data_IF_044306979787
#
_entry.id   IF_044306979787
#
_cell.length_a   1.000
_cell.length_b   1.000
_cell.length_c   1.000
_cell.angle_alpha   90.00
_cell.angle_beta   90.00
_cell.angle_gamma   90.00
#
_symmetry.space_group_name_H-M   'P 1'
#
loop_
_entity.id
_entity.type
_entity.pdbx_description
1 polymer ?
#
# COMPACT_ATOMS: atom_id res chain seq x y z
N UNK A 1 8.94 10.77 6.49
CA UNK A 1 9.80 9.89 5.50
C UNK A 1 10.94 11.29 4.88
N UNK A 2 11.93 10.74 4.73
CA UNK A 2 13.26 11.86 3.96
C UNK A 2 13.01 12.29 2.87
N UNK A 3 12.89 11.93 1.67
CA UNK A 3 13.12 11.87 0.37
C UNK A 3 11.85 10.90 -0.58
N UNK A 4 11.17 11.33 -0.85
CA UNK A 4 10.72 10.50 -2.38
C UNK A 4 11.08 11.10 -3.53
N UNK A 5 10.76 9.67 -4.55
CA UNK A 5 11.24 9.74 -5.95
C UNK A 5 10.01 10.10 -6.66
N UNK A 6 10.34 10.33 -8.16
CA UNK A 6 9.36 11.06 -8.88
C UNK A 6 8.29 10.53 -9.21
N UNK A 7 8.41 9.01 -9.67
CA UNK A 7 7.40 8.28 -9.26
C UNK A 7 7.58 6.54 -9.67
N UNK A 8 6.92 6.16 -9.22
CA UNK A 8 7.22 4.13 -9.84
C UNK A 8 5.78 3.53 -10.39
N UNK A 9 6.34 2.74 -11.00
CA UNK A 9 4.59 2.21 -11.82
C UNK A 9 3.96 2.53 -11.78
N UNK A 10 4.06 1.28 -10.12
CA UNK A 10 2.42 0.78 -9.26
C UNK A 10 3.01 0.77 -8.09
N UNK A 11 1.65 0.49 -7.26
CA UNK A 11 2.25 0.21 -5.74
C UNK A 11 2.78 -1.67 -5.55
N UNK A 12 2.34 -2.20 -6.74
CA UNK A 12 3.23 -3.43 -6.77
C UNK A 12 4.67 -3.85 -7.41
N UNK A 13 5.18 -3.05 -8.16
CA UNK A 13 6.29 -2.66 -8.64
C UNK A 13 6.79 -2.12 -7.63
N UNK A 14 6.59 -0.73 -6.91
CA UNK A 14 7.55 -0.32 -6.10
C UNK A 14 7.47 -0.82 -4.60
N UNK A 15 6.41 -1.75 -4.00
CA UNK A 15 6.82 -3.13 -3.26
C UNK A 15 8.16 -3.91 -3.64
N UNK A 16 7.76 -4.64 -4.77
CA UNK A 16 9.35 -5.62 -5.06
C UNK A 16 10.38 -4.72 -5.58
N UNK A 17 10.72 -3.27 -5.75
CA UNK A 17 11.73 -2.56 -5.53
C UNK A 17 12.31 -2.01 -4.40
N UNK A 18 11.21 -2.06 -3.21
CA UNK A 18 11.83 -1.71 -1.59
C UNK A 18 12.44 -3.49 -1.52
N UNK A 19 11.57 -4.72 -1.70
CA UNK A 19 12.50 -5.63 -1.27
C UNK A 19 13.59 -5.73 -1.65
N UNK A 20 14.40 -5.25 -2.89
CA UNK A 20 15.28 -5.36 -3.57
C UNK A 20 15.88 -4.12 -2.94
N UNK A 21 15.61 -3.19 -2.53
CA UNK A 21 16.39 -1.75 -1.37
C UNK A 21 16.61 -2.58 -0.46
N UNK A 22 15.86 -3.68 0.82
CA UNK A 22 16.19 -3.94 1.83
C UNK A 22 17.33 -4.70 1.82
N UNK A 23 17.70 -5.55 0.78
CA UNK A 23 18.64 -6.46 -0.09
C UNK A 23 19.82 -5.66 -0.58
N UNK A 24 19.94 -4.32 -1.11
CA UNK A 24 20.77 -3.96 -1.65
C UNK A 24 21.94 -3.27 -0.13
N UNK A 25 20.83 -2.62 1.06
CA UNK A 25 21.17 -2.69 2.52
C UNK A 25 21.47 -3.39 3.31
N UNK A 26 21.36 -4.51 3.16
CA UNK A 26 21.23 -6.00 4.29
C UNK A 26 22.68 -6.22 3.85
N UNK A 27 24.06 -5.80 4.03
CA UNK A 27 25.21 -6.67 3.52
C UNK A 27 25.62 -7.60 2.92
N UNK A 28 24.99 -9.04 3.71
CA UNK A 28 24.73 -10.32 3.89
C UNK A 28 23.48 -10.92 3.88
N UNK A 29 22.11 -10.48 4.02
CA UNK A 29 21.23 -10.95 4.48
C UNK A 29 20.24 -11.02 3.06
N UNK A 30 19.67 -12.22 2.56
CA UNK A 30 19.62 -12.60 1.30
C UNK A 30 17.90 -13.20 1.63
N UNK A 31 17.33 -12.56 2.54
CA UNK A 31 15.88 -13.02 2.80
C UNK A 31 14.83 -11.68 3.41
N UNK A 32 14.05 -11.72 2.91
CA UNK A 32 12.86 -10.91 3.13
C UNK A 32 11.94 -11.35 3.55
N UNK A 33 10.64 -10.86 4.79
CA UNK A 33 9.82 -11.09 5.36
C UNK A 33 8.60 -10.29 4.48
N UNK A 34 7.79 -11.33 4.30
CA UNK A 34 6.20 -10.41 3.99
C UNK A 34 5.31 -10.74 5.04
N UNK A 35 4.30 -9.84 5.23
CA UNK A 35 3.03 -10.33 6.10
C UNK A 35 2.21 -11.29 5.03
N UNK A 36 1.05 -12.46 5.60
CA UNK A 36 0.29 -12.87 4.51
C UNK A 36 -0.84 -12.09 4.35
N UNK A 37 -1.04 -10.74 4.86
CA UNK A 37 -1.97 -9.69 5.20
C UNK A 37 -1.96 -8.78 4.25
N UNK A 38 -0.67 -8.77 3.35
CA UNK A 38 -0.71 -8.09 2.03
C UNK A 38 -1.69 -8.79 1.01
N UNK A 39 -1.55 -7.26 -0.12
CA UNK A 39 -2.57 -8.16 -1.54
C UNK A 39 -1.45 -9.31 -1.93
N UNK A 40 -2.37 -10.26 -2.30
CA UNK A 40 -1.74 -11.43 -2.71
C UNK A 40 -1.10 -11.06 -4.27
N UNK A 41 -1.70 -10.23 -5.27
CA UNK A 41 -1.12 -9.32 -6.23
C UNK A 41 0.17 -9.22 -5.98
N UNK A 42 0.50 -8.21 -4.77
CA UNK A 42 1.98 -7.42 -4.80
C UNK A 42 2.37 -8.54 -4.32
N UNK A 43 2.26 -9.76 -3.54
CA UNK A 43 2.90 -10.90 -3.28
C UNK A 43 3.20 -11.60 -4.16
N UNK A 44 2.54 -12.23 -5.33
CA UNK A 44 3.04 -12.69 -6.88
C UNK A 44 4.49 -11.85 -7.95
N UNK A 45 4.29 -10.62 -7.41
CA UNK A 45 5.06 -9.63 -8.04
C UNK A 45 6.29 -9.77 -7.18
N UNK A 46 6.27 -9.43 -6.22
CA UNK A 46 7.57 -9.30 -5.24
C UNK A 46 8.12 -10.79 -5.25
N UNK A 47 7.04 -11.76 -5.50
CA UNK A 47 7.70 -13.03 -5.75
C UNK A 47 8.44 -13.28 -7.14
N UNK A 48 8.06 -13.12 -8.12
CA UNK A 48 8.59 -13.08 -9.47
C UNK A 48 9.94 -12.27 -9.41
N UNK A 49 9.85 -10.57 -8.91
CA UNK A 49 11.73 -10.44 -8.85
C UNK A 49 12.44 -11.02 -8.21
N UNK A 50 12.00 -11.50 -6.52
CA UNK A 50 12.41 -12.20 -6.13
C UNK A 50 13.39 -13.30 -6.66
N UNK A 51 12.45 -14.44 -7.59
CA UNK A 51 13.08 -15.59 -8.44
C UNK A 51 14.15 -15.10 -9.27
N UNK A 52 14.36 -14.00 -9.89
CA UNK A 52 14.82 -13.42 -11.06
C UNK A 52 16.45 -12.92 -9.66
N UNK A 53 16.41 -12.36 -8.79
CA UNK A 53 17.30 -11.96 -7.64
C UNK A 53 17.99 -12.79 -7.33
N UNK A 54 17.47 -14.21 -7.14
CA UNK A 54 18.04 -15.19 -5.85
C UNK A 54 17.74 -14.49 -4.47
N UNK A 55 16.77 -13.58 -4.31
CA UNK A 55 16.11 -13.57 -3.32
C UNK A 55 15.40 -14.20 -2.38
N UNK A 56 15.35 -14.77 -0.97
CA UNK A 56 14.43 -15.57 -0.47
C UNK A 56 13.52 -14.85 -0.35
N UNK A 57 11.99 -15.72 -0.08
CA UNK A 57 10.73 -14.96 0.50
C UNK A 57 10.65 -15.56 1.23
N UNK A 58 10.09 -15.15 3.11
CA UNK A 58 9.20 -15.76 4.17
C UNK A 58 8.45 -15.15 4.65
N UNK A 59 7.51 -15.89 4.74
CA UNK A 59 6.03 -15.19 4.46
C UNK A 59 5.98 -15.08 6.23
N UNK A 60 5.38 -14.08 6.73
CA UNK A 60 4.53 -14.13 8.14
C UNK A 60 3.20 -14.54 8.43
N UNK A 61 2.84 -15.41 9.15
CA UNK A 61 1.43 -15.48 9.08
C UNK A 61 0.37 -14.65 9.32
N UNK A 62 -0.74 -14.77 9.07
CA UNK A 62 -1.36 -14.16 9.62
C UNK A 62 -2.30 -14.90 10.66
N UNK A 63 -2.79 -13.70 11.54
CA UNK A 63 -3.88 -14.15 12.85
C UNK A 63 -5.03 -13.35 12.87
N UNK A 64 -6.01 -13.36 12.79
CA UNK A 64 -7.12 -12.61 13.23
C UNK A 64 -7.54 -11.42 12.14
N UNK A 65 -6.78 -11.71 10.73
CA UNK A 65 -6.70 -10.85 9.60
C UNK A 65 -5.74 -9.71 9.99
N UNK A 66 -5.00 -10.15 10.39
CA UNK A 66 -3.79 -8.92 10.65
C UNK A 66 -2.08 -10.31 10.88
N UNK A 67 -1.31 -9.09 11.05
CA UNK A 67 0.16 -9.89 11.16
C UNK A 67 0.46 -10.34 12.13
N UNK A 68 0.83 -11.73 12.35
CA UNK A 68 0.75 -12.66 13.61
C UNK A 68 2.51 -11.81 14.59
N UNK A 69 2.19 -11.32 15.38
CA UNK A 69 3.44 -10.50 16.15
C UNK A 69 4.24 -11.61 16.47
N UNK A 70 3.90 -12.45 17.18
CA UNK A 70 4.87 -13.63 17.43
C UNK A 70 5.55 -14.45 16.30
N UNK A 71 4.89 -14.77 15.48
CA UNK A 71 5.43 -15.45 14.42
C UNK A 71 6.65 -14.76 13.79
N UNK A 72 6.24 -13.18 13.23
CA UNK A 72 6.92 -11.99 13.31
C UNK A 72 8.53 -11.90 13.96
N UNK A 73 8.26 -11.86 14.88
CA UNK A 73 9.31 -11.96 15.93
C UNK A 73 10.09 -12.91 16.27
N UNK A 74 10.00 -14.32 15.81
CA UNK A 74 10.37 -16.27 15.96
C UNK A 74 11.00 -15.56 14.77
N UNK A 75 10.29 -14.86 13.66
CA UNK A 75 11.09 -15.31 12.29
C UNK A 75 12.55 -13.97 12.29
N UNK A 76 12.39 -13.15 12.53
CA UNK A 76 13.29 -11.90 12.41
C UNK A 76 14.38 -12.15 13.50
N UNK A 77 13.99 -12.62 14.77
CA UNK A 77 15.37 -13.06 15.47
C UNK A 77 16.18 -14.20 14.84
N UNK A 78 16.01 -15.05 14.13
CA UNK A 78 16.89 -15.84 13.42
C UNK A 78 17.79 -15.29 12.71
N UNK A 79 17.99 -13.90 12.52
CA UNK A 79 18.76 -13.40 12.01
C UNK A 79 18.93 -13.83 9.99
N UNK A 80 19.84 -12.94 9.66
CA UNK A 80 19.65 -13.12 7.48
C UNK A 80 18.77 -12.51 7.48
N UNK A 81 17.58 -11.93 7.90
CA UNK A 81 16.82 -10.82 7.18
C UNK A 81 17.31 -9.42 7.30
N UNK A 82 16.85 -9.15 5.85
CA UNK A 82 17.47 -7.73 5.27
C UNK A 82 16.00 -7.08 5.03
N UNK A 83 14.94 -7.43 5.83
CA UNK A 83 13.87 -6.20 6.08
C UNK A 83 12.49 -7.11 6.00
N UNK A 84 11.44 -6.46 6.59
CA UNK A 84 10.00 -6.98 6.41
C UNK A 84 8.97 -6.02 5.89
N UNK A 85 8.17 -6.75 5.30
CA UNK A 85 6.90 -5.85 4.66
C UNK A 85 5.64 -6.16 4.76
N UNK A 86 5.17 -5.17 5.51
CA UNK A 86 3.39 -5.21 5.75
C UNK A 86 2.77 -4.19 4.99
N UNK A 87 1.36 -4.00 4.58
CA UNK A 87 0.54 -2.77 4.25
C UNK A 87 -0.29 -2.25 5.76
N UNK A 88 -0.23 -1.40 5.00
CA UNK A 88 -2.03 -0.10 5.84
C UNK A 88 -2.65 0.53 4.70
N UNK A 89 -3.66 0.84 5.23
CA UNK A 89 -4.67 -0.56 5.85
C UNK A 89 -4.33 -2.24 4.74
N UNK A 90 -4.55 -3.08 5.52
CA UNK A 90 -4.28 -4.58 5.14
C UNK A 90 -5.00 -4.65 4.28
N UNK A 91 -4.73 -5.90 3.14
CA UNK A 91 -5.29 -6.63 2.20
C UNK A 91 -6.83 -6.73 2.63
N UNK A 92 -7.45 -6.93 4.06
CA UNK A 92 -8.77 -7.06 4.54
C UNK A 92 -9.65 -5.74 4.62
N UNK A 93 -8.81 -4.79 4.41
CA UNK A 93 -9.13 -3.10 5.01
C UNK A 93 -8.72 -3.14 6.78
N UNK A 94 -8.03 -3.88 7.56
CA UNK A 94 -7.68 -3.82 8.72
C UNK A 94 -6.35 -3.01 8.93
N UNK A 95 -6.88 -1.91 10.19
CA UNK A 95 -5.88 -1.16 10.40
C UNK A 95 -4.81 -1.61 11.48
N UNK A 96 -3.62 -2.22 11.17
CA UNK A 96 -2.95 -2.80 12.27
C UNK A 96 -1.86 -1.72 12.74
N UNK A 97 -1.89 -2.71 14.02
CA UNK A 97 -0.87 -1.71 15.41
C UNK A 97 0.70 -2.03 14.67
N UNK A 98 1.61 -1.62 14.44
CA UNK A 98 2.73 -1.54 14.25
C UNK A 98 4.31 -1.26 15.35
N UNK A 99 3.42 -1.12 16.24
CA UNK A 99 4.24 -0.40 17.86
C UNK A 99 5.27 -1.52 17.74
N UNK A 100 6.99 -1.04 17.90
CA UNK A 100 8.01 -1.87 18.21
C UNK A 100 8.67 -2.35 17.11
N UNK A 101 7.67 -2.90 15.93
CA UNK A 101 8.11 -3.63 14.86
C UNK A 101 9.33 -3.14 14.49
N UNK A 102 9.42 -1.85 14.06
CA UNK A 102 10.58 -0.87 13.10
C UNK A 102 12.02 -1.56 13.98
N UNK A 103 11.28 -1.28 15.52
CA UNK A 103 12.30 -1.36 16.65
C UNK A 103 13.20 -2.62 16.25
N UNK A 104 12.16 -3.55 16.58
CA UNK A 104 13.06 -5.28 16.52
C UNK A 104 13.15 -5.45 15.26
N UNK A 105 12.69 -5.02 13.88
CA UNK A 105 13.96 -4.95 13.21
C UNK A 105 15.22 -4.09 12.85
N UNK A 106 15.33 -2.82 13.34
CA UNK A 106 16.57 -2.35 13.18
C UNK A 106 17.53 -2.76 14.51
N UNK A 107 16.95 -3.34 15.81
CA UNK A 107 17.94 -4.72 16.20
C UNK A 107 18.34 -5.48 15.61
N UNK A 108 17.73 -6.52 14.87
CA UNK A 108 18.15 -7.34 13.75
C UNK A 108 18.99 -7.11 12.50
N UNK A 109 19.02 -5.71 12.41
CA UNK A 109 19.48 -5.07 11.28
C UNK A 109 18.77 -5.63 9.99
N UNK A 110 17.60 -5.56 10.05
CA UNK A 110 16.55 -5.29 8.88
C UNK A 110 15.88 -3.72 8.52
N UNK A 111 15.50 -3.59 7.95
CA UNK A 111 14.42 -2.39 6.96
C UNK A 111 13.39 -2.51 7.35
N UNK A 112 12.59 -2.01 7.96
CA UNK A 112 11.05 -2.20 8.19
C UNK A 112 10.19 -1.55 7.01
N UNK A 113 9.83 -1.84 6.23
CA UNK A 113 8.89 -1.16 4.81
C UNK A 113 7.30 -1.42 5.53
N UNK A 114 6.62 -0.41 4.71
CA UNK A 114 4.97 -0.06 4.76
C UNK A 114 4.63 0.22 3.56
N UNK A 115 4.00 -0.33 3.03
CA UNK A 115 2.83 -0.42 2.31
C UNK A 115 1.95 0.35 2.58
N UNK A 116 1.38 1.27 1.41
CA UNK A 116 0.10 2.30 2.38
C UNK A 116 -0.69 2.71 0.86
N UNK A 117 -1.88 2.80 1.41
CA UNK A 117 -2.31 3.42 0.47
C UNK A 117 -2.96 4.82 0.28
N UNK A 118 -2.56 5.56 -0.36
CA UNK A 118 -1.46 6.88 -0.64
C UNK A 118 -2.73 8.06 0.06
N UNK A 119 -4.13 7.76 0.04
CA UNK A 119 -5.73 8.86 0.15
C UNK A 119 -5.31 8.71 1.74
N UNK A 120 -5.78 6.95 2.17
CA UNK A 120 -5.63 7.35 3.74
C UNK A 120 -4.79 7.27 4.69
N UNK A 121 -3.61 7.94 4.32
CA UNK A 121 -2.59 8.75 4.73
C UNK A 121 -3.36 10.26 5.03
N UNK A 122 -3.59 10.32 4.88
CA UNK A 122 -4.35 11.80 4.95
C UNK A 122 -5.14 11.53 7.04
N UNK A 123 -5.25 10.75 7.38
CA UNK A 123 -5.77 10.48 8.84
C UNK A 123 -5.46 9.67 9.58
N UNK A 124 -4.85 8.23 8.79
CA UNK A 124 -4.12 6.93 9.54
C UNK A 124 -2.67 7.59 10.04
N UNK A 125 -2.35 7.19 10.51
CA UNK A 125 -0.73 7.10 11.38
C UNK A 125 0.20 6.48 10.23
N UNK A 126 1.13 7.35 9.54
CA UNK A 126 1.90 7.54 8.55
C UNK A 126 2.76 6.45 8.60
N UNK A 127 3.56 6.00 7.22
CA UNK A 127 4.75 4.85 7.44
C UNK A 127 6.10 5.36 8.59
N UNK A 128 6.34 6.85 8.17
CA UNK A 128 7.25 7.29 9.18
C UNK A 128 7.25 7.50 10.91
N UNK A 129 5.97 7.60 10.96
CA UNK A 129 5.84 7.63 12.50
C UNK A 129 5.41 6.59 13.04
N UNK A 130 5.66 5.03 12.11
CA UNK A 130 5.91 3.75 12.81
C UNK A 130 7.27 3.60 12.35
N UNK A 131 8.09 4.33 12.41
CA UNK A 131 9.32 4.38 12.08
C UNK A 131 9.69 3.24 10.75
N UNK A 132 9.39 3.42 9.99
CA UNK A 132 9.54 2.50 8.70
C UNK A 132 10.77 3.19 7.97
N UNK A 133 11.64 2.53 7.37
CA UNK A 133 12.42 2.97 7.09
C UNK A 133 12.63 3.06 5.40
N UNK A 134 11.39 2.76 4.59
CA UNK A 134 10.82 2.66 3.40
C UNK A 134 9.79 3.03 3.29
N UNK A 135 8.50 3.82 3.00
CA UNK A 135 7.30 3.32 2.20
C UNK A 135 7.00 3.76 0.71
N UNK A 136 6.02 2.60 0.63
CA UNK A 136 5.41 2.37 -0.66
C UNK A 136 4.14 2.29 -0.96
N UNK A 137 3.61 2.35 -1.78
CA UNK A 137 2.10 2.25 -2.13
C UNK A 137 1.68 2.62 -3.73
N UNK A 138 0.68 2.53 -3.91
CA UNK A 138 -0.12 3.44 -5.30
C UNK A 138 -1.03 4.39 -4.99
N UNK A 139 -0.51 5.31 -6.27
CA UNK A 139 -1.26 6.85 -6.16
C UNK A 139 -2.50 7.06 -6.87
N UNK A 140 -3.52 5.70 -7.14
CA UNK A 140 -4.54 5.57 -7.97
C UNK A 140 -5.59 6.11 -6.96
N UNK A 141 -5.64 6.04 -6.12
CA UNK A 141 -6.96 7.18 -5.15
C UNK A 141 -6.53 8.05 -4.94
N UNK A 142 -5.55 8.79 -4.96
CA UNK A 142 -4.76 10.75 -5.31
C UNK A 142 -5.72 11.19 -6.56
N UNK A 143 -7.32 10.63 -6.89
CA UNK A 143 -8.12 11.41 -8.16
C UNK A 143 -7.46 10.69 -9.44
N UNK A 144 -6.84 9.52 -9.89
CA UNK A 144 -6.32 8.98 -10.58
C UNK A 144 -8.04 8.02 -10.85
N UNK A 145 -8.65 8.09 -12.43
CA UNK A 145 -9.88 7.24 -12.57
C UNK A 145 -9.23 5.45 -12.93
N UNK A 146 -9.84 4.27 -12.61
CA UNK A 146 -9.69 3.23 -13.19
C UNK A 146 -9.32 2.84 -14.22
N UNK A 147 -9.80 3.38 -15.44
CA UNK A 147 -9.36 3.42 -16.65
C UNK A 147 -9.19 2.14 -17.15
N UNK A 148 -10.41 0.84 -16.85
CA UNK A 148 -9.78 -0.98 -16.76
C UNK A 148 -8.82 -0.79 -16.47
N UNK A 149 -8.17 -0.18 -16.28
CA UNK A 149 -6.73 -0.90 -15.32
C UNK A 149 -5.84 -0.46 -15.58
N UNK A 150 -5.48 1.33 -15.89
CA UNK A 150 -4.35 1.89 -15.51
C UNK A 150 -4.67 2.95 -16.52
N UNK A 151 -3.35 3.81 -16.60
CA UNK A 151 -2.17 3.64 -15.90
C UNK A 151 -2.41 4.08 -14.44
N UNK A 152 -1.89 3.72 -13.73
CA UNK A 152 -1.43 3.79 -12.11
C UNK A 152 -0.40 4.63 -11.74
N UNK A 153 -0.05 5.14 -10.55
CA UNK A 153 1.13 5.15 -10.31
C UNK A 153 1.54 5.07 -9.04
N UNK A 154 2.90 4.20 -8.72
CA UNK A 154 3.48 4.13 -7.14
C UNK A 154 4.10 5.59 -7.18
N UNK A 155 4.34 5.40 -5.99
CA UNK A 155 5.63 6.69 -4.83
C UNK A 155 6.14 4.94 -4.33
N UNK A 156 7.58 6.08 -3.61
CA UNK A 156 8.65 4.99 -2.76
C UNK A 156 9.08 6.19 -2.28
N UNK A 157 9.34 6.56 -0.85
CA UNK A 157 9.89 7.43 0.20
C UNK A 157 10.93 6.50 0.97
N UNK A 158 11.76 7.37 1.30
CA UNK A 158 12.82 6.28 2.02
C UNK A 158 13.50 7.45 3.18
N UNK A 159 14.05 6.93 4.28
CA UNK A 159 15.40 8.11 5.08
C UNK A 159 16.10 8.31 4.48
N UNK A 160 16.60 9.03 5.12
CA UNK A 160 18.54 9.94 4.38
C UNK A 160 19.17 8.39 4.29
N UNK A 161 19.30 8.04 5.14
CA UNK A 161 20.36 6.85 4.61
C UNK A 161 20.24 5.97 3.88
N UNK A 162 18.81 5.98 3.35
CA UNK A 162 18.58 5.14 2.54
C UNK A 162 18.88 5.78 0.82
N UNK A 163 19.10 6.91 0.80
CA UNK A 163 18.86 7.62 -0.76
C UNK A 163 19.69 7.73 -1.84
N UNK A 164 20.97 7.35 -1.53
CA UNK A 164 21.91 6.46 -2.43
C UNK A 164 21.30 5.50 -2.99
N UNK A 165 20.30 4.50 -2.52
CA UNK A 165 19.51 3.51 -2.64
C UNK A 165 18.49 3.21 -3.79
N UNK A 166 17.80 4.20 -3.29
CA UNK A 166 16.28 4.99 -3.17
C UNK A 166 16.07 4.81 -5.55
N UNK A 167 15.45 4.06 -5.72
CA UNK A 167 15.41 4.19 -7.53
C UNK A 167 14.53 4.81 -7.73
N UNK A 168 14.38 5.47 -9.20
CA UNK A 168 14.01 6.09 -9.86
C UNK A 168 14.63 7.81 -9.71
N UNK A 169 13.76 8.52 -10.78
CA UNK A 169 14.38 9.93 -10.50
C UNK A 169 14.41 10.84 -8.92
N UNK A 170 15.05 11.35 -8.55
CA UNK A 170 14.95 11.96 -7.57
C UNK A 170 15.63 13.89 -8.24
N UNK A 171 14.48 14.79 -7.80
CA UNK A 171 14.51 16.43 -7.84
C UNK A 171 14.64 16.58 -7.04
N UNK A 172 16.07 17.76 -7.47
CA UNK A 172 16.28 19.05 -6.18
C UNK A 172 15.88 20.17 -6.51
N UNK A 173 15.80 20.82 -5.17
CA UNK A 173 15.50 22.41 -5.37
C UNK A 173 16.71 23.32 -5.55
N UNK A 174 16.86 24.12 -6.44
CA UNK A 174 18.08 24.90 -6.84
C UNK A 174 18.22 26.25 -7.23
N UNK A 175 18.42 27.40 -7.33
CA UNK A 175 18.50 28.32 -8.33
C UNK A 175 19.49 28.58 -9.31
N UNK A 176 18.78 29.10 -10.59
CA UNK A 176 19.90 29.21 -11.93
C UNK A 176 20.67 30.39 -11.71
N UNK A 177 21.38 30.65 -12.97
CA UNK A 177 22.53 31.79 -12.55
C UNK A 177 21.92 33.01 -12.82
N UNK A 178 20.56 33.20 -12.67
CA UNK A 178 19.95 34.63 -12.47
C UNK A 178 19.23 34.63 -10.98
N UNK A 179 19.51 33.64 -10.28
CA UNK A 179 18.94 33.37 -8.77
C UNK A 179 17.62 33.10 -8.70
N UNK A 180 16.87 32.94 -9.92
CA UNK A 180 15.36 32.55 -9.73
C UNK A 180 15.67 30.93 -9.48
N UNK A 181 14.40 30.33 -8.48
CA UNK A 181 13.84 28.57 -8.49
C UNK A 181 13.99 27.59 -9.71
N UNK A 182 14.68 27.00 -9.65
CA UNK A 182 15.10 26.14 -10.43
C UNK A 182 14.89 24.46 -9.90
N UNK A 183 14.45 23.63 -10.65
CA UNK A 183 14.80 22.29 -10.41
C UNK A 183 15.54 21.69 -11.22
N UNK A 184 16.10 20.58 -10.66
CA UNK A 184 17.71 19.81 -11.05
C UNK A 184 17.51 18.58 -11.15
N UNK A 185 17.89 16.89 -11.84
CA UNK A 185 17.86 15.68 -11.92
C UNK A 185 18.87 15.76 -11.00
N UNK A 186 19.11 14.90 -9.69
CA UNK A 186 19.86 14.94 -8.64
C UNK A 186 20.26 13.42 -8.68
N UNK A 187 21.48 13.34 -8.01
CA UNK A 187 22.12 11.80 -7.54
C UNK A 187 21.69 10.58 -8.87
N UNK A 188 22.12 11.04 -10.46
CA UNK A 188 21.89 10.10 -11.60
C UNK A 188 22.62 9.28 -11.75
N UNK A 189 23.75 9.51 -10.88
CA UNK A 189 25.02 7.71 -11.43
C UNK A 189 24.46 6.65 -10.47
N UNK A 190 23.28 7.07 -10.12
CA UNK A 190 21.95 5.35 -9.37
C UNK A 190 21.53 4.67 -10.89
N UNK A 191 21.33 5.62 -11.78
CA UNK A 191 19.90 5.28 -13.05
C UNK A 191 21.31 4.36 -13.97
N UNK A 192 20.22 3.79 -14.43
CA UNK A 192 20.84 2.95 -15.19
C UNK A 192 21.44 3.29 -16.82
N UNK A 193 21.01 4.09 -17.43
CA UNK A 193 21.44 5.16 -18.31
C UNK A 193 22.81 5.36 -18.33
N UNK A 194 23.11 5.70 -16.95
CA UNK A 194 24.86 5.57 -16.62
C UNK A 194 25.02 4.37 -16.09
N UNK A 195 24.69 4.00 -14.89
CA UNK A 195 25.27 2.54 -14.67
C UNK A 195 25.28 1.16 -15.45
N UNK A 196 24.39 1.30 -16.15
CA UNK A 196 24.04 0.27 -17.30
C UNK A 196 23.36 -1.19 -16.51
N UNK A 197 24.15 -2.59 -16.26
CA UNK A 197 23.87 -3.42 -15.98
C UNK A 197 24.55 -3.53 -14.34
N UNK A 198 24.97 -2.48 -13.94
CA UNK A 198 25.25 -2.35 -12.32
C UNK A 198 24.47 -1.39 -11.86
N UNK A 199 23.08 -0.78 -12.48
CA UNK A 199 22.25 -0.45 -11.74
C UNK A 199 21.29 -1.03 -10.93
N UNK A 200 20.69 -0.21 -9.75
CA UNK A 200 20.07 -1.58 -9.16
C UNK A 200 18.48 -1.28 -9.40
N UNK A 201 18.33 -0.61 -10.49
CA UNK A 201 16.68 -0.81 -10.75
C UNK A 201 16.88 -0.52 -12.09
N UNK A 202 15.74 -0.58 -13.68
CA UNK A 202 15.71 -0.02 -14.49
C UNK A 202 14.13 1.50 -14.67
N UNK A 203 14.26 1.38 -13.08
CA UNK A 203 13.07 2.37 -13.39
C UNK A 203 13.86 3.78 -13.70
N UNK A 204 12.99 4.99 -14.54
CA UNK A 204 13.23 6.18 -15.30
C UNK A 204 12.39 7.02 -15.17
N UNK A 205 11.43 7.09 -16.18
CA UNK A 205 10.72 7.94 -16.29
C UNK A 205 8.94 7.89 -16.03
N UNK A 206 9.17 6.52 -16.01
CA UNK A 206 7.57 5.19 -15.95
C UNK A 206 6.37 6.64 -16.21
N UNK A 207 5.89 6.93 -14.68
CA UNK A 207 3.96 7.29 -14.70
C UNK A 207 4.23 8.54 -14.18
N UNK A 208 5.75 9.30 -15.16
CA UNK A 208 5.90 10.39 -14.71
C UNK A 208 4.61 11.62 -15.02
N UNK A 209 3.98 11.15 -16.13
CA UNK A 209 2.69 12.21 -16.25
C UNK A 209 1.56 12.28 -15.56
N UNK A 210 1.42 10.34 -14.96
CA UNK A 210 0.32 10.22 -13.72
C UNK A 210 0.72 11.08 -12.47
N UNK A 211 2.02 11.18 -12.54
CA UNK A 211 2.35 11.83 -11.26
C UNK A 211 2.14 12.98 -10.84
N UNK A 212 2.26 14.28 -12.46
CA UNK A 212 1.80 15.09 -12.55
C UNK A 212 0.08 15.63 -12.49
N UNK A 213 -0.78 14.32 -12.47
CA UNK A 213 -1.91 14.46 -12.54
C UNK A 213 -2.63 14.14 -10.62
N UNK A 214 -1.43 13.42 -10.03
CA UNK A 214 -1.85 13.10 -9.02
C UNK A 214 -1.46 14.59 -7.76
N UNK A 215 -0.33 15.62 -8.41
CA UNK A 215 0.02 16.53 -8.13
C UNK A 215 -0.75 17.40 -8.49
N UNK A 216 -1.63 17.89 -9.33
CA UNK A 216 -2.88 18.63 -9.30
C UNK A 216 -3.58 18.22 -8.82
N UNK A 217 -4.45 16.78 -8.67
CA UNK A 217 -5.25 16.48 -7.75
C UNK A 217 -4.90 16.85 -6.27
N UNK A 218 -3.94 16.59 -5.60
CA UNK A 218 -3.49 16.78 -4.31
C UNK A 218 -3.70 18.54 -3.55
N UNK A 219 -2.98 19.30 -4.69
CA UNK A 219 -3.32 20.54 -4.85
C UNK A 219 -4.35 21.17 -4.81
N UNK A 220 -5.47 21.12 -5.52
CA UNK A 220 -6.94 21.16 -5.92
C UNK A 220 -7.55 20.55 -4.20
N UNK A 221 -7.49 19.80 -3.98
CA UNK A 221 -7.94 19.12 -2.27
C UNK A 221 -7.80 19.97 -1.52
N UNK A 222 -6.26 20.32 -1.45
CA UNK A 222 -5.36 20.69 -0.33
C UNK A 222 -5.68 19.60 0.84
N UNK A 223 -5.01 20.09 2.06
CA UNK A 223 -5.31 19.38 3.59
C UNK A 223 -6.52 18.97 3.69
N UNK A 224 -6.99 19.96 3.58
CA UNK A 224 -8.84 19.58 4.07
C UNK A 224 -9.32 18.53 3.49
N UNK A 225 -9.43 19.12 2.08
CA UNK A 225 -10.01 18.16 1.09
C UNK A 225 -10.12 16.85 0.97
N UNK A 226 -8.60 16.22 1.04
CA UNK A 226 -7.92 14.93 1.25
C UNK A 226 -8.48 14.16 2.77
N UNK A 227 -8.46 15.26 3.79
CA UNK A 227 -9.49 14.70 5.02
C UNK A 227 -10.50 14.16 5.48
N UNK A 228 -11.49 15.49 4.38
CA UNK A 228 -12.72 15.36 4.17
C UNK A 228 -13.06 13.98 3.65
N UNK A 229 -12.82 13.61 2.44
CA UNK A 229 -12.50 12.69 1.65
C UNK A 229 -12.12 11.15 2.43
N UNK A 230 -11.43 11.29 2.97
CA UNK A 230 -10.83 9.93 3.81
C UNK A 230 -12.00 10.19 5.15
N UNK A 231 -12.56 10.86 5.86
CA UNK A 231 -13.55 11.09 6.62
C UNK A 231 -14.51 10.57 5.93
N UNK A 232 -15.08 10.42 5.20
CA UNK A 232 -16.63 10.54 4.46
C UNK A 232 -16.25 9.01 3.79
N UNK A 233 -14.71 8.45 3.39
CA UNK A 233 -14.98 7.14 3.00
C UNK A 233 -15.01 5.65 4.48
N UNK A 234 -14.35 6.21 5.41
CA UNK A 234 -14.60 5.71 6.97
C UNK A 234 -15.67 5.81 7.04
N UNK A 235 -16.62 7.01 7.46
CA UNK A 235 -17.78 7.04 7.80
C UNK A 235 -18.61 5.87 7.06
N UNK A 236 -19.10 5.80 5.83
CA UNK A 236 -19.52 5.54 4.98
C UNK A 236 -19.42 3.59 5.09
N UNK A 237 -18.07 3.31 4.69
CA UNK A 237 -17.95 2.02 5.47
C UNK A 237 -18.37 1.28 6.86
N UNK A 238 -18.19 2.47 7.51
CA UNK A 238 -18.76 1.77 9.00
C UNK A 238 -20.23 1.97 8.70
N UNK A 239 -20.91 2.35 8.34
CA UNK A 239 -22.56 2.42 8.28
C UNK A 239 -23.06 1.27 7.44
N UNK A 240 -22.33 1.18 6.53
CA UNK A 240 -22.74 -0.14 5.46
C UNK A 240 -22.56 -1.62 6.18
N UNK A 241 -21.27 -1.36 7.07
CA UNK A 241 -20.77 -2.51 7.97
C UNK A 241 -21.77 -3.12 9.20
N UNK A 242 -22.37 -1.82 10.05
CA UNK A 242 -23.72 -1.78 10.60
C UNK A 242 -24.93 -2.36 10.20
N UNK A 243 -25.22 -1.87 9.01
CA UNK A 243 -26.03 -2.14 8.35
C UNK A 243 -26.09 -3.33 7.93
N UNK A 244 -25.35 -4.22 7.41
CA UNK A 244 -25.00 -5.18 6.59
C UNK A 244 -25.15 -6.40 8.09
N UNK A 245 -24.65 -6.31 9.26
CA UNK A 245 -24.61 -7.03 10.56
C UNK A 245 -25.88 -6.91 10.63
N UNK A 246 -27.17 -5.87 11.15
CA UNK A 246 -28.29 -5.61 11.39
C UNK A 246 -29.04 -6.71 10.58
N UNK A 247 -28.77 -7.14 9.34
CA UNK A 247 -29.60 -7.54 8.64
C UNK A 247 -29.88 -8.91 9.39
N UNK A 248 -28.73 -9.53 10.32
CA UNK A 248 -28.31 -10.82 11.19
C UNK A 248 -27.87 -11.71 9.79
N UNK A 249 -27.75 -11.33 8.85
CA UNK A 249 -27.08 -12.26 7.56
C UNK A 249 -26.01 -12.07 7.47
N UNK A 250 -25.08 -11.38 7.93
CA UNK A 250 -23.76 -11.11 7.86
C UNK A 250 -23.19 -10.64 9.36
N UNK A 251 -21.95 -10.92 9.65
CA UNK A 251 -20.62 -11.13 10.63
C UNK A 251 -19.46 -10.31 10.32
N UNK A 252 -19.01 -9.86 11.11
CA UNK A 252 -17.53 -9.26 10.65
C UNK A 252 -16.69 -10.05 10.58
N UNK A 253 -15.85 -10.69 9.45
CA UNK A 253 -14.91 -11.51 9.59
C UNK A 253 -13.42 -11.39 10.50
N UNK A 254 -13.69 -10.47 11.07
CA UNK A 254 -11.97 -10.13 11.73
C UNK A 254 -12.73 -8.99 13.23
N UNK A 255 -11.44 -9.10 14.28
CA UNK A 255 -12.19 -8.20 15.29
C UNK A 255 -11.47 -7.19 15.10
N UNK A 256 -10.24 -7.16 14.36
CA UNK A 256 -9.34 -5.72 14.18
C UNK A 256 -10.06 -4.35 13.81
N UNK A 257 -9.90 -3.61 13.78
CA UNK A 257 -10.83 -2.12 13.37
C UNK A 257 -10.22 -1.58 11.98
N UNK A 258 -10.97 -1.55 11.14
CA UNK A 258 -10.90 -0.89 9.75
C UNK A 258 -10.95 0.17 9.51
N UNK A 259 -11.09 0.76 8.06
CA UNK A 259 -10.76 2.07 7.60
C UNK A 259 -12.20 1.85 6.91
N UNK A 260 -11.60 1.88 5.43
CA UNK A 260 -12.82 2.12 4.10
C UNK A 260 -13.17 0.79 3.51
N UNK A 261 -12.01 -0.11 4.23
CA UNK A 261 -12.59 -1.52 3.48
C UNK A 261 -12.53 -2.27 4.40
N UNK A 262 -13.42 -3.77 4.66
CA UNK A 262 -13.67 -4.55 5.66
C UNK A 262 -14.76 -5.42 4.72
N UNK A 263 -13.80 -6.66 5.41
CA UNK A 263 -14.53 -8.18 4.97
C UNK A 263 -15.64 -8.53 6.24
N UNK A 264 -16.58 -9.07 5.46
CA UNK A 264 -18.01 -9.91 6.48
C UNK A 264 -17.84 -11.19 6.41
N UNK A 265 -18.43 -12.25 6.80
CA UNK A 265 -18.92 -13.65 6.43
C UNK A 265 -20.52 -13.26 5.89
N UNK A 266 -21.16 -13.86 5.04
CA UNK A 266 -22.18 -14.16 4.92
C UNK A 266 -22.86 -15.36 5.44
N UNK A 267 -23.83 -15.60 5.64
CA UNK A 267 -24.89 -16.63 5.84
C UNK A 267 -25.87 -17.03 4.52
N UNK A 268 -25.45 -17.36 3.39
CA UNK A 268 -25.69 -17.63 2.34
C UNK A 268 -25.13 -18.21 1.51
N UNK A 269 -25.16 -17.97 0.29
CA UNK A 269 -24.22 -18.33 -1.03
C UNK A 269 -24.13 -16.91 -1.21
N UNK A 270 -22.69 -16.77 -1.57
CA UNK A 270 -21.65 -15.47 -2.06
C UNK A 270 -22.12 -15.31 -3.29
N UNK A 271 -22.24 -16.23 -4.22
CA UNK A 271 -22.46 -15.68 -5.61
C UNK A 271 -23.48 -15.44 -5.80
N UNK A 272 -24.42 -16.40 -5.77
CA UNK A 272 -25.91 -15.93 -5.78
C UNK A 272 -26.23 -14.58 -4.66
N UNK A 273 -25.49 -13.81 -4.23
CA UNK A 273 -26.04 -12.46 -3.66
C UNK A 273 -25.07 -11.41 -4.57
N UNK A 274 -23.71 -11.64 -5.00
CA UNK A 274 -23.44 -10.75 -5.80
C UNK A 274 -23.95 -10.90 -7.09
N UNK A 275 -24.50 -11.62 -8.17
CA UNK A 275 -24.76 -11.50 -9.20
C UNK A 275 -26.56 -11.00 -9.01
N UNK A 276 -27.05 -11.22 -7.62
CA UNK A 276 -28.74 -10.60 -7.78
C UNK A 276 -27.71 -8.63 -7.36
N UNK A 277 -26.66 -8.58 -6.99
CA UNK A 277 -25.88 -6.86 -6.59
C UNK A 277 -26.05 -6.44 -8.68
N UNK A 278 -25.29 -7.98 -9.16
CA UNK A 278 -24.92 -7.05 -10.97
C UNK A 278 -26.29 -6.76 -11.51
N UNK A 279 -27.14 -8.09 -11.34
CA UNK A 279 -28.32 -7.94 -11.87
C UNK A 279 -29.13 -6.44 -11.51
N UNK A 280 -28.56 -5.84 -10.28
CA UNK A 280 -29.72 -4.30 -10.19
C UNK A 280 -28.31 -3.55 -10.54
N UNK A 281 -27.63 -3.49 -11.08
CA UNK A 281 -26.27 -2.20 -11.52
C UNK A 281 -25.30 -2.14 -10.52
N UNK A 282 -25.00 -2.89 -9.61
CA UNK A 282 -23.74 -2.51 -8.39
C UNK A 282 -23.10 -4.00 -8.39
N UNK A 283 -21.53 -3.02 -8.22
CA UNK A 283 -20.48 -4.41 -7.85
C UNK A 283 -20.70 -4.80 -6.45
N UNK A 284 -20.98 -5.36 -6.09
CA UNK A 284 -21.22 -4.96 -4.45
C UNK A 284 -20.26 -6.18 -3.43
N UNK A 285 -19.22 -5.55 -3.69
CA UNK A 285 -17.89 -6.39 -3.15
C UNK A 285 -17.07 -7.29 -3.99
N UNK A 286 -16.14 -7.88 -3.11
CA UNK A 286 -15.39 -8.86 -3.95
C UNK A 286 -15.07 -10.43 -2.56
N UNK A 287 -15.84 -11.03 -3.06
CA UNK A 287 -15.36 -12.30 -2.73
C UNK A 287 -14.22 -13.06 -2.20
N UNK A 288 -13.41 -13.14 -1.22
CA UNK A 288 -11.85 -13.38 -0.71
C UNK A 288 -12.02 -14.80 -0.58
N UNK A 289 -13.06 -15.23 0.13
CA UNK A 289 -13.75 -16.50 0.64
C UNK A 289 -14.22 -16.86 0.26
N UNK A 290 -14.85 -18.25 0.29
CA UNK A 290 -16.16 -19.07 0.22
C UNK A 290 -17.25 -18.37 0.81
N UNK A 291 -17.32 -17.95 2.17
CA UNK A 291 -18.06 -17.32 2.40
C UNK A 291 -17.86 -16.00 2.97
N UNK A 292 -16.97 -15.43 3.05
CA UNK A 292 -16.59 -13.85 2.56
C UNK A 292 -16.05 -12.84 1.84
N UNK A 293 -16.57 -11.87 1.86
CA UNK A 293 -16.88 -10.67 1.03
C UNK A 293 -16.29 -9.57 1.50
N UNK A 294 -15.56 -9.23 0.97
CA UNK A 294 -14.90 -7.99 1.08
C UNK A 294 -15.49 -6.47 0.26
N UNK A 295 -16.08 -5.41 1.39
CA UNK A 295 -16.66 -4.26 0.67
C UNK A 295 -15.60 -3.12 1.10
N UNK A 296 -15.55 -1.86 0.17
CA UNK A 296 -15.09 -0.88 -0.01
C UNK A 296 -16.23 0.09 -0.02
N UNK A 297 -16.03 1.45 0.37
CA UNK A 297 -17.11 2.64 0.52
C UNK A 297 -15.40 3.89 0.55
N UNK A 298 -15.86 4.17 -0.97
CA UNK A 298 -15.18 6.23 -0.96
C UNK A 298 -15.91 7.56 -0.42
N UNK A 299 -15.36 8.17 -0.33
CA UNK A 299 -16.26 9.69 -0.73
C UNK A 299 -17.11 9.65 -1.40
N UNK A 300 -17.41 8.98 -2.64
CA UNK A 300 -18.01 8.86 -3.99
C UNK A 300 -19.52 8.01 -3.46
N UNK A 301 -19.60 7.42 -2.57
CA UNK A 301 -21.10 6.78 -2.33
C UNK A 301 -22.00 7.48 -1.48
N UNK A 302 -23.09 7.67 -1.96
CA UNK A 302 -24.12 8.18 -0.81
C UNK A 302 -24.72 7.10 0.00
N UNK A 303 -25.28 7.37 1.23
CA UNK A 303 -26.29 7.07 1.91
C UNK A 303 -27.31 6.41 1.44
N UNK A 304 -28.12 6.96 0.19
CA UNK A 304 -29.04 6.20 -0.45
C UNK A 304 -28.52 4.75 -1.22
N UNK A 305 -26.98 5.56 -2.03
CA UNK A 305 -26.80 4.22 -2.67
C UNK A 305 -26.56 2.93 -1.51
N UNK A 306 -25.66 3.20 -0.29
CA UNK A 306 -25.71 2.39 0.50
C UNK A 306 -27.30 1.73 1.25
N UNK A 307 -27.85 1.97 1.24
CA UNK A 307 -29.67 1.94 1.42
C UNK A 307 -30.06 1.06 0.70
N UNK A 308 -30.18 1.10 -1.11
CA UNK A 308 -29.84 0.29 -1.87
C UNK A 308 -29.10 -0.84 -1.78
N UNK A 309 -28.33 -0.74 -1.62
CA UNK A 309 -27.39 -2.52 -1.29
C UNK A 309 -28.18 -2.85 -0.74
N UNK A 310 -28.13 -2.47 0.73
CA UNK A 310 -28.72 -3.12 1.95
C UNK A 310 -30.27 -3.80 1.73
N UNK A 311 -30.95 -3.09 0.91
CA UNK A 311 -32.51 -3.45 0.33
C UNK A 311 -32.33 -4.29 -0.74
N UNK A 312 -31.39 -4.85 -1.11
CA UNK A 312 -31.36 -5.79 -1.80
C UNK A 312 -31.17 -7.19 -1.30
N UNK A 313 -30.45 -7.42 0.05
CA UNK A 313 -30.40 -8.17 0.77
C UNK A 313 -31.39 -9.00 1.47
#
# INVERSE_FOLDING_TARGET
MYVSNASMYDGSTATAEAMLMCIAAGKKANKVLLSETLDPKIIEVVNTYAHFHGVEIEMVKAKDGVTDRADYSAKIAQGGVAGMIVQQPNYYGNVEDFTGMADEAHANKALFVINSVAADLAVLKTPGEWGADVAVGDGQSLGIPMSFGGPSVGYMCCTEKLIRKLPGRIVGMTKDNRGQRAFVLTLQAREQHIRRQKATSNICSNQSLMALYVTIYMSLMGKEGLKEAARLSYAGAHYLAERLVATGKFEMAFPAPFFNEFCVRYNGDVDALQQKFIDNGIFGGVKVAPDTIMFAVTEKRTKEEIDKLVGLI
#
